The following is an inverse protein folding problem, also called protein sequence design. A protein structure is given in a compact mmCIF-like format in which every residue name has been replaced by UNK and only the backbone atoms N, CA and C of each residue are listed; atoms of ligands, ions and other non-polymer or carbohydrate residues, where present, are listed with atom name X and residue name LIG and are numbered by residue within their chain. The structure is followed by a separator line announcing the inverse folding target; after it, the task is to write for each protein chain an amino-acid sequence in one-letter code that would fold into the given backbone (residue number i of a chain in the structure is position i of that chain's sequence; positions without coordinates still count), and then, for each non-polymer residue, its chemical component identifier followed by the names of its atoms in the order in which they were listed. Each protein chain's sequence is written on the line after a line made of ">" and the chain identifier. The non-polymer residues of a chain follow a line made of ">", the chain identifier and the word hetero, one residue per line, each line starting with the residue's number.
data_IF_674601393594
#
_entry.id   IF_674601393594
#
_cell.length_a   1.000
_cell.length_b   1.000
_cell.length_c   1.000
_cell.angle_alpha   90.00
_cell.angle_beta   90.00
_cell.angle_gamma   90.00
#
_symmetry.space_group_name_H-M   'P 1'
#
loop_
_entity.id
_entity.type
_entity.pdbx_description
1 polymer ?
#
# COMPACT_ATOMS: atom_id res chain seq x y z
N UNK A 1 11.94 16.73 36.15
CA UNK A 1 10.96 16.99 34.74
C UNK A 1 9.93 17.92 34.68
N UNK A 2 8.79 17.19 35.93
CA UNK A 2 7.36 17.93 36.21
C UNK A 2 7.43 19.17 36.72
N UNK A 3 8.76 19.08 37.69
CA UNK A 3 8.90 20.70 38.51
C UNK A 3 9.03 21.71 38.19
N UNK A 4 9.86 21.76 36.93
CA UNK A 4 10.51 22.41 35.75
C UNK A 4 8.47 22.81 35.19
N UNK A 5 8.00 22.09 34.75
CA UNK A 5 7.01 22.45 33.92
C UNK A 5 5.58 23.29 35.17
N UNK A 6 5.62 22.79 36.50
CA UNK A 6 4.75 23.02 37.17
C UNK A 6 5.65 24.63 37.66
N UNK A 7 6.59 24.86 37.85
CA UNK A 7 7.23 26.51 37.84
C UNK A 7 6.91 27.47 36.78
N UNK A 8 7.00 26.71 35.63
CA UNK A 8 6.57 27.50 34.47
C UNK A 8 5.39 27.59 33.99
N UNK A 9 4.22 26.90 35.13
CA UNK A 9 3.11 27.06 34.76
C UNK A 9 2.09 28.12 36.20
N UNK A 10 2.91 28.29 37.35
CA UNK A 10 3.16 29.28 38.16
C UNK A 10 3.19 30.30 37.21
N UNK A 11 4.23 30.66 36.54
CA UNK A 11 5.15 31.85 36.04
C UNK A 11 4.56 32.42 34.80
N UNK A 12 2.97 31.48 34.70
CA UNK A 12 2.17 31.40 33.01
C UNK A 12 2.58 31.14 31.66
N UNK A 13 3.93 30.74 31.78
CA UNK A 13 4.74 30.21 30.94
C UNK A 13 4.38 29.08 30.22
N UNK A 14 3.61 27.93 30.72
CA UNK A 14 3.50 26.70 30.37
C UNK A 14 1.45 27.14 31.10
N UNK A 15 0.87 26.52 29.98
CA UNK A 15 -0.54 26.40 30.18
C UNK A 15 -1.15 24.93 30.15
N UNK A 16 -1.07 23.76 30.96
CA UNK A 16 -1.74 22.73 30.11
C UNK A 16 -3.44 22.71 29.98
N UNK A 17 -3.65 22.80 28.86
CA UNK A 17 -4.96 22.72 28.30
C UNK A 17 -5.27 20.92 27.92
N UNK A 18 -6.39 20.42 29.03
CA UNK A 18 -7.19 19.69 28.79
C UNK A 18 -8.53 19.61 27.97
N UNK A 19 -9.56 18.50 28.25
CA UNK A 19 -10.40 19.14 27.69
C UNK A 19 -10.73 18.99 25.84
N UNK A 20 -9.76 18.56 25.45
CA UNK A 20 -9.91 18.81 23.64
C UNK A 20 -11.50 18.26 23.32
N UNK A 21 -11.92 19.34 22.68
CA UNK A 21 -13.01 19.18 21.54
C UNK A 21 -12.88 18.49 20.15
N UNK A 22 -14.02 16.95 19.88
CA UNK A 22 -13.30 16.72 18.47
C UNK A 22 -12.81 17.70 17.44
N UNK A 23 -13.23 18.78 17.24
CA UNK A 23 -13.07 19.38 16.33
C UNK A 23 -11.64 19.87 16.76
N UNK A 24 -11.44 20.08 18.05
CA UNK A 24 -9.59 20.71 18.14
C UNK A 24 -8.79 19.43 18.02
N UNK A 25 -9.06 18.14 18.23
CA UNK A 25 -8.50 16.96 17.76
C UNK A 25 -8.27 17.12 16.07
N UNK A 26 -9.36 17.38 15.53
CA UNK A 26 -9.06 16.87 13.94
C UNK A 26 -8.44 18.27 13.29
N UNK A 27 -8.33 19.18 14.03
CA UNK A 27 -7.56 20.99 13.30
C UNK A 27 -5.71 20.32 13.78
N UNK A 28 -5.88 19.49 15.15
CA UNK A 28 -4.71 19.06 15.54
C UNK A 28 -4.22 18.05 14.72
N UNK A 29 -4.89 17.04 14.21
CA UNK A 29 -4.57 16.28 13.31
C UNK A 29 -3.94 16.59 12.12
N UNK A 30 -5.19 17.54 11.29
CA UNK A 30 -4.70 18.61 9.89
C UNK A 30 -3.60 18.85 10.01
N UNK A 31 -3.23 19.88 10.62
CA UNK A 31 -1.82 20.35 10.79
C UNK A 31 -0.61 19.63 10.30
N UNK A 32 -0.83 18.80 11.80
CA UNK A 32 0.23 17.27 12.03
C UNK A 32 0.40 16.45 10.58
N UNK A 33 -1.08 16.44 9.94
CA UNK A 33 -0.90 15.93 8.19
C UNK A 33 -0.49 16.71 7.70
N UNK A 34 -1.03 18.39 7.46
CA UNK A 34 -0.56 18.55 6.43
C UNK A 34 1.20 19.51 6.64
N UNK A 35 1.15 19.91 7.51
CA UNK A 35 2.52 20.69 7.81
C UNK A 35 3.52 19.99 8.63
N UNK A 36 3.31 18.53 8.95
CA UNK A 36 4.28 17.68 10.01
C UNK A 36 4.30 18.07 11.23
N UNK A 37 4.86 17.25 12.30
CA UNK A 37 5.05 17.49 13.72
C UNK A 37 5.93 19.17 14.17
N UNK A 38 6.66 19.47 13.22
CA UNK A 38 6.84 21.01 13.21
C UNK A 38 5.74 21.90 13.15
N UNK A 39 5.07 22.29 12.27
CA UNK A 39 4.08 23.00 12.63
C UNK A 39 2.87 22.82 13.69
N UNK A 40 2.58 21.20 13.86
CA UNK A 40 1.62 21.11 15.14
C UNK A 40 2.52 21.12 16.06
N UNK A 41 3.88 21.56 16.63
CA UNK A 41 4.68 22.09 17.56
C UNK A 41 4.01 23.32 17.77
N UNK A 42 4.55 24.23 16.81
CA UNK A 42 4.01 25.24 16.70
C UNK A 42 2.45 25.88 17.07
N UNK A 43 1.73 25.36 16.14
CA UNK A 43 0.30 25.88 16.59
C UNK A 43 -0.22 25.23 18.04
N UNK A 44 0.46 24.15 18.36
CA UNK A 44 0.39 23.72 19.93
C UNK A 44 0.75 25.41 21.16
N UNK A 45 1.71 25.31 20.81
CA UNK A 45 2.50 26.96 21.74
C UNK A 45 1.64 27.98 21.12
N UNK A 46 1.54 28.31 19.91
CA UNK A 46 0.70 29.51 19.66
C UNK A 46 -0.86 29.63 19.96
N UNK A 47 -1.35 28.63 19.89
CA UNK A 47 -3.19 28.85 19.91
C UNK A 47 -3.39 27.30 20.77
N UNK A 48 -2.78 26.70 21.44
CA UNK A 48 -3.20 25.69 22.80
C UNK A 48 -3.81 24.92 21.51
N UNK A 49 -3.36 24.30 20.56
CA UNK A 49 -4.07 22.93 20.12
C UNK A 49 -3.45 21.53 20.25
N UNK A 50 -3.93 20.18 20.34
CA UNK A 50 -3.70 19.00 20.85
C UNK A 50 -2.11 19.04 20.52
N UNK A 51 -1.28 17.47 22.16
CA UNK A 51 -0.32 17.41 21.65
C UNK A 51 0.00 16.16 20.43
N UNK A 52 0.97 16.01 19.94
CA UNK A 52 1.25 14.87 19.07
C UNK A 52 1.27 13.44 19.89
N UNK A 53 1.35 13.86 21.15
CA UNK A 53 0.81 12.48 22.27
C UNK A 53 -0.34 12.46 22.40
N UNK A 54 -1.17 13.74 22.43
CA UNK A 54 -2.73 13.78 22.64
C UNK A 54 -3.75 13.18 21.38
N UNK A 55 -2.99 13.58 20.64
CA UNK A 55 -3.76 12.91 19.07
C UNK A 55 -3.44 11.46 18.61
N UNK A 56 -1.94 10.92 19.37
CA UNK A 56 -1.95 9.57 19.12
C UNK A 56 -2.78 8.74 19.75
N UNK A 57 -3.38 8.89 21.32
CA UNK A 57 -4.08 8.27 22.15
C UNK A 57 -5.70 8.64 21.89
N UNK A 58 -6.09 9.70 21.40
CA UNK A 58 -7.60 10.38 20.86
C UNK A 58 -7.97 9.77 19.54
N UNK A 59 -7.07 9.44 18.37
CA UNK A 59 -7.25 9.46 16.95
C UNK A 59 -6.70 7.77 16.94
N UNK A 60 -7.08 6.76 16.42
CA UNK A 60 -6.65 5.56 15.91
C UNK A 60 -6.01 5.96 14.47
N UNK A 61 -4.80 6.26 14.51
CA UNK A 61 -4.52 6.17 12.90
C UNK A 61 -3.55 5.15 12.86
N UNK A 62 -4.44 4.19 11.41
CA UNK A 62 -4.15 3.14 10.33
C UNK A 62 -2.76 3.01 10.31
N UNK A 63 -1.86 1.47 10.33
CA UNK A 63 -0.29 1.29 10.03
C UNK A 63 -0.60 0.40 9.33
N UNK A 64 0.11 0.58 8.20
CA UNK A 64 0.39 -0.62 7.29
C UNK A 64 1.69 -1.25 7.99
N UNK A 65 1.06 -2.70 8.25
CA UNK A 65 2.70 -3.38 8.75
C UNK A 65 3.48 -4.57 7.50
N UNK A 66 4.16 -3.82 7.32
CA UNK A 66 5.03 -4.18 6.01
C UNK A 66 5.00 -5.77 6.39
N UNK A 67 5.32 -6.45 4.83
CA UNK A 67 5.89 -7.71 5.38
C UNK A 67 7.11 -7.66 4.51
N UNK A 68 8.29 -8.54 5.70
CA UNK A 68 9.64 -8.84 5.88
C UNK A 68 10.01 -9.81 4.66
N UNK A 69 9.23 -10.56 4.54
CA UNK A 69 9.71 -11.66 3.36
C UNK A 69 8.45 -11.56 2.65
N UNK A 70 8.17 -12.97 2.49
CA UNK A 70 6.59 -12.98 1.41
C UNK A 70 5.44 -12.67 2.08
N UNK A 71 4.62 -11.55 1.76
CA UNK A 71 3.22 -10.88 1.93
C UNK A 71 2.57 -12.71 2.64
N UNK A 72 1.45 -12.73 3.64
CA UNK A 72 0.98 -13.54 3.70
C UNK A 72 -0.12 -13.73 4.22
N UNK A 73 -1.20 -14.11 4.04
CA UNK A 73 -2.81 -13.36 4.28
C UNK A 73 -2.99 -13.31 5.61
N UNK A 74 -2.25 -13.82 6.57
CA UNK A 74 -2.34 -13.40 8.28
C UNK A 74 -1.98 -11.76 8.10
N UNK A 75 -0.68 -11.32 7.33
CA UNK A 75 -0.48 -9.83 7.88
C UNK A 75 -1.45 -8.89 6.55
N UNK A 76 -1.48 -9.83 5.44
CA UNK A 76 -2.64 -9.34 4.47
C UNK A 76 -4.04 -8.70 5.22
N UNK A 77 -4.54 -9.76 5.81
CA UNK A 77 -5.78 -9.54 6.48
C UNK A 77 -5.82 -8.66 7.77
N UNK A 78 -4.53 -8.36 8.83
CA UNK A 78 -4.14 -7.61 9.78
C UNK A 78 -4.17 -6.14 9.05
N UNK A 79 -3.43 -5.83 8.15
CA UNK A 79 -3.63 -4.72 7.11
C UNK A 79 -5.42 -4.22 6.57
N UNK A 80 -5.64 -5.28 6.02
CA UNK A 80 -7.45 -4.85 5.40
C UNK A 80 -8.04 -4.31 7.01
N UNK A 81 -7.95 -5.19 8.09
CA UNK A 81 -8.48 -4.60 9.56
C UNK A 81 -7.69 -3.40 9.75
N UNK A 82 -6.95 -3.05 9.55
CA UNK A 82 -6.61 -1.65 10.05
C UNK A 82 -7.01 -0.29 9.23
N UNK A 83 -6.78 -1.00 8.00
CA UNK A 83 -7.55 0.24 7.08
C UNK A 83 -8.53 0.64 6.28
N UNK A 84 -9.44 -0.76 6.80
CA UNK A 84 -10.50 -1.00 6.23
C UNK A 84 -11.79 -1.00 6.70
N UNK A 85 -11.45 -0.83 8.06
CA UNK A 85 -12.83 -0.70 9.31
C UNK A 85 -13.52 -0.20 8.95
N UNK A 86 -14.84 -0.22 9.46
CA UNK A 86 -15.60 1.29 9.12
C UNK A 86 -15.76 1.83 9.93
N UNK A 87 -14.88 1.92 10.88
CA UNK A 87 -14.78 3.25 12.34
C UNK A 87 -13.50 3.79 11.50
N UNK A 88 -12.76 3.82 10.87
CA UNK A 88 -11.38 3.94 9.67
C UNK A 88 -11.78 4.80 8.37
N UNK A 89 -12.30 3.76 7.93
CA UNK A 89 -13.24 3.71 6.50
C UNK A 89 -14.72 3.79 6.30
N UNK A 90 -15.41 4.76 5.79
CA UNK A 90 -16.72 4.46 6.19
C UNK A 90 -16.68 3.69 5.16
N UNK A 91 -17.91 2.91 5.70
CA UNK A 91 -18.94 2.07 5.02
C UNK A 91 -19.19 3.00 3.51
N UNK A 92 -19.20 2.29 2.29
CA UNK A 92 -20.40 2.97 0.74
C UNK A 92 -21.04 2.69 0.60
N UNK A 93 -22.04 3.48 0.85
CA UNK A 93 -23.27 3.33 0.34
C UNK A 93 -23.74 2.15 -1.32
N UNK A 94 -24.48 1.73 -0.94
CA UNK A 94 -24.88 0.49 -2.19
C UNK A 94 -25.73 1.76 -2.71
N UNK A 95 -25.73 1.45 -4.31
CA UNK A 95 -26.61 1.86 -5.57
C UNK A 95 -27.66 1.50 -5.14
N UNK A 96 -29.23 2.17 -5.96
CA UNK A 96 -30.16 1.69 -5.87
C UNK A 96 -30.61 0.23 -5.99
N UNK A 97 -29.74 -0.06 -7.13
CA UNK A 97 -29.82 -2.22 -7.08
C UNK A 97 -29.05 -2.45 -6.20
N UNK A 98 -28.78 -2.01 -5.02
CA UNK A 98 -28.19 -3.07 -4.21
C UNK A 98 -26.61 -2.84 -4.38
N UNK A 99 -25.91 -2.75 -5.23
CA UNK A 99 -24.49 -3.02 -5.84
C UNK A 99 -23.61 -1.92 -5.30
N UNK A 100 -22.57 -2.60 -4.48
CA UNK A 100 -21.29 -1.65 -3.99
C UNK A 100 -20.66 -1.26 -5.29
N UNK A 101 -20.07 -0.51 -5.26
CA UNK A 101 -19.48 0.57 -6.28
C UNK A 101 -17.67 -0.32 -6.26
N UNK A 102 -17.25 -1.13 -7.69
CA UNK A 102 -16.10 -2.05 -7.37
C UNK A 102 -14.46 -1.24 -7.35
N UNK A 103 -13.85 -2.30 -7.35
CA UNK A 103 -12.11 -1.40 -7.03
C UNK A 103 -11.21 -1.80 -8.37
N UNK A 104 -10.44 -1.29 -8.41
CA UNK A 104 -8.97 -1.02 -8.87
C UNK A 104 -8.07 -2.06 -7.99
N UNK A 105 -7.74 -3.58 -8.06
CA UNK A 105 -6.09 -3.33 -7.45
C UNK A 105 -4.81 -2.68 -8.27
N UNK A 106 -3.97 -1.79 -7.52
CA UNK A 106 -2.60 -1.47 -7.81
C UNK A 106 -1.59 -2.13 -7.36
N UNK A 107 -0.55 -2.48 -8.52
CA UNK A 107 0.72 -2.61 -7.93
C UNK A 107 1.49 -1.79 -8.50
N UNK A 108 2.65 -1.22 -7.42
CA UNK A 108 3.24 0.06 -7.96
C UNK A 108 4.67 -0.97 -7.18
N UNK A 109 6.16 -0.13 -7.90
CA UNK A 109 7.45 -0.51 -7.00
C UNK A 109 7.63 0.71 -6.28
N UNK A 110 8.20 1.25 -5.25
CA UNK A 110 8.48 1.99 -4.70
C UNK A 110 10.15 1.73 -4.35
N UNK A 111 10.86 2.89 -5.07
CA UNK A 111 12.52 2.94 -4.47
C UNK A 111 12.61 3.16 -3.29
N UNK A 112 13.71 2.00 -2.54
CA UNK A 112 13.77 2.25 -0.90
C UNK A 112 15.24 2.83 -1.08
N UNK A 113 15.88 3.77 0.66
CA UNK A 113 16.96 3.41 0.68
C UNK A 113 16.97 2.25 1.20
N UNK A 114 18.34 1.54 0.24
CA UNK A 114 18.97 0.03 1.19
C UNK A 114 19.90 0.26 1.87
N UNK A 115 18.83 0.25 3.13
CA UNK A 115 19.27 -0.07 4.86
C UNK A 115 18.22 -0.63 5.89
N UNK A 116 19.21 -1.28 6.59
CA UNK A 116 18.39 -1.68 7.36
C UNK A 116 17.43 -1.10 8.77
N UNK A 117 16.26 -1.30 9.43
CA UNK A 117 15.65 -0.62 10.05
C UNK A 117 14.86 -1.48 11.68
N UNK A 118 15.01 -1.63 13.23
CA UNK A 118 14.48 -2.03 13.34
C UNK A 118 12.52 -1.73 13.65
N UNK A 119 12.20 -2.72 13.35
CA UNK A 119 10.53 -2.45 13.90
C UNK A 119 10.16 -3.17 15.33
N UNK A 120 9.63 -2.49 16.07
CA UNK A 120 9.54 -2.55 17.47
C UNK A 120 8.09 -3.28 17.55
N UNK A 121 6.77 -3.03 16.42
CA UNK A 121 6.05 -3.56 16.57
C UNK A 121 5.78 -5.24 15.94
N UNK A 122 6.24 -5.50 14.95
CA UNK A 122 6.84 -7.22 14.92
C UNK A 122 8.26 -7.76 15.45
N UNK A 123 8.93 -6.91 16.38
CA UNK A 123 10.07 -7.52 16.93
C UNK A 123 11.45 -8.09 15.88
N UNK A 124 11.17 -7.14 14.54
CA UNK A 124 12.16 -7.87 13.38
C UNK A 124 12.63 -6.36 12.91
N UNK A 125 13.96 -7.20 12.00
CA UNK A 125 14.51 -6.28 11.02
C UNK A 125 14.23 -6.06 9.99
N UNK A 126 13.60 -4.66 9.20
CA UNK A 126 12.79 -4.66 8.29
C UNK A 126 14.26 -4.15 7.33
N UNK A 127 13.75 -4.11 5.64
CA UNK A 127 14.71 -3.35 4.69
C UNK A 127 15.45 -4.32 3.86
N UNK A 128 15.58 -5.85 4.65
CA UNK A 128 16.01 -7.01 3.88
C UNK A 128 15.14 -7.20 2.54
N UNK A 129 15.95 -7.77 1.41
CA UNK A 129 14.85 -8.06 -0.05
C UNK A 129 13.96 -9.39 0.68
N UNK A 130 12.82 -9.46 -0.02
CA UNK A 130 12.29 -11.00 0.75
C UNK A 130 12.33 -12.00 -0.20
N UNK A 131 13.18 -11.89 -1.06
CA UNK A 131 13.91 -13.33 -1.78
C UNK A 131 14.63 -13.73 -1.06
N UNK A 132 15.81 -13.09 -0.17
CA UNK A 132 16.77 -13.85 0.88
C UNK A 132 16.85 -13.59 1.94
N UNK A 133 15.00 -12.78 2.11
CA UNK A 133 15.24 -12.72 4.02
C UNK A 133 15.01 -13.84 4.76
N UNK A 134 14.55 -14.88 4.72
CA UNK A 134 13.95 -16.39 4.87
C UNK A 134 15.66 -17.24 5.23
N UNK A 135 16.78 -16.94 4.68
CA UNK A 135 18.14 -17.43 5.23
C UNK A 135 18.67 -17.15 6.47
N UNK A 136 18.40 -16.18 7.15
CA UNK A 136 18.12 -15.29 8.54
C UNK A 136 17.38 -15.05 9.57
N UNK A 137 17.40 -15.68 10.67
CA UNK A 137 16.35 -14.73 11.59
C UNK A 137 16.05 -13.51 11.48
N UNK A 138 15.15 -12.69 11.53
CA UNK A 138 14.93 -11.72 11.41
C UNK A 138 14.58 -10.88 12.66
N UNK A 139 14.10 -11.66 13.76
CA UNK A 139 13.95 -11.22 15.29
C UNK A 139 15.25 -10.91 15.90
N UNK A 140 14.47 -9.72 16.38
CA UNK A 140 15.88 -9.29 17.27
C UNK A 140 15.84 -9.49 18.86
N UNK A 141 16.46 -10.31 19.19
CA UNK A 141 16.48 -11.00 20.36
C UNK A 141 17.95 -10.59 21.30
N UNK A 142 18.69 -10.63 20.91
CA UNK A 142 19.93 -9.89 21.54
C UNK A 142 21.10 -9.65 20.09
N UNK A 143 22.05 -8.95 20.60
CA UNK A 143 23.09 -8.57 19.79
C UNK A 143 24.05 -9.52 18.76
N UNK A 144 23.78 -10.84 19.24
CA UNK A 144 23.87 -11.99 18.31
C UNK A 144 23.14 -12.13 17.11
N UNK A 145 21.87 -11.90 17.34
CA UNK A 145 20.82 -12.04 16.12
C UNK A 145 21.29 -10.84 15.36
N UNK A 146 21.71 -9.63 15.25
CA UNK A 146 21.74 -8.75 14.83
C UNK A 146 23.08 -8.77 14.08
N UNK A 147 24.55 -9.60 14.74
CA UNK A 147 25.85 -9.68 13.91
C UNK A 147 25.59 -10.55 12.87
N UNK A 148 24.33 -12.10 12.86
CA UNK A 148 23.86 -12.88 12.25
C UNK A 148 23.32 -12.02 10.72
N UNK A 149 22.48 -11.29 11.14
CA UNK A 149 22.14 -10.42 9.93
C UNK A 149 23.10 -9.80 9.26
N UNK A 150 23.83 -8.79 9.67
CA UNK A 150 25.52 -7.99 9.38
C UNK A 150 26.39 -9.36 8.46
N UNK A 151 26.72 -10.19 9.15
CA UNK A 151 27.45 -11.61 8.41
C UNK A 151 26.43 -12.18 6.82
N UNK A 152 25.14 -12.16 7.14
CA UNK A 152 24.17 -12.85 6.06
C UNK A 152 24.66 -11.74 4.46
N UNK A 153 24.78 -10.30 5.26
CA UNK A 153 24.57 -9.10 3.91
C UNK A 153 25.92 -9.05 3.66
N UNK A 154 26.76 -9.28 4.46
CA UNK A 154 27.80 -8.79 4.04
C UNK A 154 29.51 -9.69 4.20
N UNK A 155 29.20 -10.94 4.85
CA UNK A 155 30.17 -11.84 4.70
C UNK A 155 29.74 -12.80 4.42
N UNK A 156 28.60 -13.24 3.66
CA UNK A 156 28.28 -14.43 3.24
C UNK A 156 29.27 -15.77 3.09
N UNK A 157 28.70 -16.52 3.40
CA UNK A 157 29.81 -17.76 3.60
C UNK A 157 29.68 -18.61 2.22
N UNK A 158 28.03 -18.42 1.41
CA UNK A 158 27.73 -18.87 -0.02
C UNK A 158 26.72 -17.74 -0.46
N UNK A 159 26.22 -18.03 -1.80
CA UNK A 159 25.34 -17.60 -2.17
C UNK A 159 24.07 -18.11 -1.83
N UNK A 160 23.76 -18.96 -1.28
CA UNK A 160 23.22 -19.64 -0.41
C UNK A 160 22.23 -18.76 0.74
N UNK A 161 23.44 -18.36 1.65
CA UNK A 161 23.61 -17.41 2.96
C UNK A 161 23.42 -16.30 2.50
N UNK A 162 23.46 -15.83 1.33
CA UNK A 162 23.33 -13.93 1.01
C UNK A 162 21.82 -13.62 1.07
N UNK A 163 22.41 -12.86 2.28
CA UNK A 163 20.97 -11.92 2.38
C UNK A 163 21.28 -10.47 1.59
N UNK A 164 20.20 -10.08 0.86
CA UNK A 164 20.49 -8.88 0.47
C UNK A 164 19.27 -7.34 0.97
N UNK A 165 19.77 -6.30 0.73
CA UNK A 165 19.03 -4.88 1.17
C UNK A 165 17.97 -5.36 0.48
N UNK A 166 16.62 -4.50 0.17
CA UNK A 166 15.47 -4.36 -0.36
C UNK A 166 15.95 -2.55 -1.23
N UNK A 167 16.26 -2.88 -2.73
CA UNK A 167 16.36 -1.18 -3.79
C UNK A 167 15.11 -1.30 -3.83
N UNK A 168 13.51 -1.76 -3.78
CA UNK A 168 12.63 -1.40 -4.03
C UNK A 168 11.13 -2.12 -3.04
N UNK A 169 10.12 -1.40 -2.85
CA UNK A 169 9.09 -2.05 -1.99
C UNK A 169 8.03 -2.75 -3.50
N UNK A 170 7.56 -3.48 -3.15
CA UNK A 170 6.11 -3.92 -4.11
C UNK A 170 5.03 -3.16 -3.20
N UNK A 171 4.81 -2.22 -3.63
CA UNK A 171 2.89 -2.02 -2.97
C UNK A 171 2.21 -2.60 -3.56
N UNK A 172 1.19 -2.98 -3.09
CA UNK A 172 -0.12 -3.56 -3.46
C UNK A 172 -1.37 -2.50 -2.73
N UNK A 173 -2.37 -1.69 -3.47
CA UNK A 173 -3.32 -1.45 -3.06
C UNK A 173 -4.76 -1.49 -3.57
N UNK A 174 -5.47 -0.93 -2.67
CA UNK A 174 -7.24 -1.38 -3.24
C UNK A 174 -7.69 0.36 -3.48
N UNK A 175 -8.14 0.78 -4.88
CA UNK A 175 -8.81 1.87 -4.71
C UNK A 175 -10.10 1.80 -5.40
N UNK A 176 -11.40 2.21 -4.59
CA UNK A 176 -12.91 2.06 -5.93
C UNK A 176 -12.87 2.63 -6.94
N UNK A 177 -13.26 2.66 -7.62
CA UNK A 177 -14.29 3.92 -9.31
C UNK A 177 -15.02 4.57 -8.56
N UNK A 178 -14.84 5.04 -7.81
CA UNK A 178 -15.62 5.90 -7.17
C UNK A 178 -15.67 7.81 -6.96
N UNK A 179 -16.17 8.82 -6.85
CA UNK A 179 -15.84 10.08 -6.51
C UNK A 179 -15.53 10.34 -5.43
N UNK A 180 -16.39 9.43 -4.44
CA UNK A 180 -16.19 9.94 -2.77
C UNK A 180 -15.19 8.78 -2.11
N UNK A 181 -14.78 8.79 -0.70
CA UNK A 181 -14.24 8.13 -0.30
C UNK A 181 -12.96 7.29 -1.48
N UNK A 182 -12.43 8.50 -2.32
CA UNK A 182 -11.47 7.26 -3.61
C UNK A 182 -9.80 6.57 -3.10
N UNK A 183 -9.31 7.15 -2.23
CA UNK A 183 -8.41 7.04 -1.18
C UNK A 183 -7.98 5.42 -1.57
N UNK A 184 -6.43 5.29 -1.65
CA UNK A 184 -5.73 4.47 -2.16
C UNK A 184 -5.27 3.70 -0.49
N UNK A 185 -6.16 2.43 -0.59
CA UNK A 185 -5.79 1.61 0.96
C UNK A 185 -4.41 0.67 0.45
N UNK A 186 -2.80 1.26 1.04
CA UNK A 186 -2.25 -0.08 0.79
C UNK A 186 -2.51 -1.37 1.98
N UNK A 187 -2.18 -2.49 0.99
CA UNK A 187 -2.65 -3.78 1.61
C UNK A 187 -1.46 -4.97 2.09
N UNK A 188 -0.51 -4.32 1.04
CA UNK A 188 0.79 -4.72 1.12
C UNK A 188 2.15 -3.98 0.84
N UNK A 189 3.22 -3.76 1.89
CA UNK A 189 4.62 -3.28 1.21
C UNK A 189 5.32 -4.54 1.50
N UNK A 190 6.30 -4.57 0.43
CA UNK A 190 7.01 -5.80 0.65
C UNK A 190 8.48 -5.54 -0.22
N UNK A 191 9.40 -5.72 0.56
CA UNK A 191 10.98 -4.82 0.02
C UNK A 191 11.69 -6.48 -1.14
N UNK A 192 12.30 -5.75 -2.15
CA UNK A 192 12.65 -6.96 -3.19
C UNK A 192 14.08 -6.39 -3.61
N UNK A 193 14.50 -7.33 -4.29
CA UNK A 193 15.67 -7.08 -5.45
C UNK A 193 15.35 -7.42 -6.73
N UNK A 194 14.40 -7.18 -6.97
CA UNK A 194 13.60 -7.23 -8.49
C UNK A 194 14.20 -8.55 -8.50
N UNK A 195 14.84 -9.66 -7.90
CA UNK A 195 15.02 -11.12 -8.98
C UNK A 195 13.65 -12.06 -9.23
N UNK A 196 12.41 -11.78 -8.43
CA UNK A 196 11.87 -12.50 -8.48
C UNK A 196 10.66 -12.32 -9.96
N UNK A 197 10.41 -13.50 -10.21
CA UNK A 197 9.47 -13.89 -11.58
C UNK A 197 8.55 -13.77 -11.63
N UNK A 198 7.37 -12.74 -13.03
CA UNK A 198 6.15 -12.64 -12.54
C UNK A 198 5.38 -13.81 -12.37
N UNK A 199 5.53 -15.08 -12.20
CA UNK A 199 4.68 -16.45 -11.77
C UNK A 199 4.42 -16.01 -10.39
N UNK A 200 5.79 -16.00 -9.63
CA UNK A 200 5.36 -15.84 -8.13
C UNK A 200 4.50 -14.06 -7.40
N UNK A 201 4.62 -13.28 -8.36
CA UNK A 201 3.82 -12.00 -8.53
C UNK A 201 2.11 -12.62 -8.69
N UNK A 202 1.98 -13.22 -9.94
CA UNK A 202 0.67 -13.98 -10.08
C UNK A 202 -0.10 -14.29 -8.38
N UNK A 203 0.75 -15.46 -7.66
CA UNK A 203 0.69 -15.93 -6.80
C UNK A 203 -0.22 -14.91 -5.60
N UNK A 204 0.99 -13.41 -5.73
CA UNK A 204 0.12 -12.73 -4.78
C UNK A 204 -0.66 -12.01 -4.97
N UNK A 205 -1.06 -11.76 -6.30
CA UNK A 205 -2.60 -10.91 -6.94
C UNK A 205 -3.70 -12.25 -6.43
N UNK A 206 -3.47 -13.56 -6.61
CA UNK A 206 -4.46 -14.57 -6.00
C UNK A 206 -5.05 -14.05 -4.67
N UNK A 207 -3.82 -13.98 -3.65
CA UNK A 207 -3.59 -14.26 -2.19
C UNK A 207 -4.41 -13.11 -1.89
N UNK A 208 -3.67 -11.87 -2.50
CA UNK A 208 -4.75 -10.47 -1.99
C UNK A 208 -6.11 -10.39 -2.33
N UNK A 209 -6.74 -11.15 -3.90
CA UNK A 209 -7.87 -11.02 -4.05
C UNK A 209 -8.80 -11.68 -2.89
N UNK A 210 -7.99 -13.61 -2.52
CA UNK A 210 -8.86 -14.54 -1.56
C UNK A 210 -8.97 -13.63 -0.61
N UNK A 211 -7.80 -13.15 0.22
CA UNK A 211 -7.99 -12.28 1.52
C UNK A 211 -9.10 -11.06 1.42
N UNK A 212 -8.97 -10.14 0.29
CA UNK A 212 -10.08 -8.91 -0.25
C UNK A 212 -12.04 -10.11 -0.17
N UNK A 213 -12.01 -11.09 -0.26
CA UNK A 213 -13.18 -11.59 -0.74
C UNK A 213 -13.85 -12.16 0.40
N UNK A 214 -12.75 -12.89 1.71
CA UNK A 214 -12.87 -13.50 2.63
C UNK A 214 -13.13 -12.46 3.51
N UNK A 215 -12.03 -11.48 3.84
CA UNK A 215 -12.16 -10.80 4.93
C UNK A 215 -13.73 -9.91 4.99
N UNK A 216 -14.07 -9.92 6.57
CA UNK A 216 -15.31 -8.88 6.58
C UNK A 216 -15.46 -7.92 6.35
N UNK A 217 -14.43 -7.05 6.59
CA UNK A 217 -13.91 -5.57 6.06
C UNK A 217 -12.95 -5.44 4.60
N UNK A 218 -13.61 -6.21 3.98
CA UNK A 218 -12.87 -6.46 2.20
C UNK A 218 -14.31 -6.15 1.03
N UNK A 219 -14.56 -7.07 0.62
CA UNK A 219 -15.35 -7.13 -0.47
C UNK A 219 -17.07 -6.84 -0.05
N UNK A 220 -17.51 -7.31 0.96
CA UNK A 220 -18.65 -7.38 1.82
C UNK A 220 -19.06 -5.58 2.03
N UNK A 221 -17.94 -5.00 1.82
CA UNK A 221 -18.37 -3.89 2.61
C UNK A 221 -17.76 -2.45 1.63
N UNK A 222 -16.82 -3.00 0.81
CA UNK A 222 -16.05 -1.83 0.21
C UNK A 222 -16.17 -2.45 -1.22
N UNK A 223 -16.78 -3.53 -1.25
CA UNK A 223 -17.06 -3.29 -3.15
C UNK A 223 -16.03 -4.44 -3.30
N UNK A 224 -16.25 -5.47 -5.02
CA UNK A 224 -15.78 -6.51 -5.74
C UNK A 224 -14.14 -5.32 -5.65
N UNK A 225 -13.53 -6.08 -6.35
CA UNK A 225 -12.21 -5.91 -7.42
C UNK A 225 -12.66 -6.09 -8.47
N UNK A 226 -12.49 -5.11 -9.35
CA UNK A 226 -13.16 -5.03 -11.08
C UNK A 226 -12.12 -4.99 -11.63
N UNK A 227 -10.74 -4.58 -11.51
CA UNK A 227 -9.90 -4.16 -12.67
C UNK A 227 -8.37 -4.87 -11.38
N UNK A 228 -7.15 -4.99 -11.97
CA UNK A 228 -5.70 -5.19 -11.66
C UNK A 228 -4.73 -4.00 -12.41
N UNK A 229 -4.62 -3.30 -11.75
CA UNK A 229 -3.80 -2.05 -12.85
C UNK A 229 -2.05 -2.79 -11.93
N UNK A 230 -0.96 -2.27 -13.40
CA UNK A 230 0.49 -2.31 -12.65
C UNK A 230 0.61 -1.09 -13.52
N UNK A 231 2.31 -0.66 -12.56
CA UNK A 231 2.56 0.33 -13.79
C UNK A 231 3.65 -1.17 -15.16
N UNK A 232 4.22 -0.15 -15.53
CA UNK A 232 4.68 -0.80 -17.02
C UNK A 232 5.91 -1.55 -16.72
N UNK A 233 6.42 -1.79 -15.56
CA UNK A 233 7.14 -3.12 -15.63
C UNK A 233 7.23 -4.48 -15.34
N UNK A 234 8.00 -5.07 -16.48
CA UNK A 234 8.12 -6.26 -17.16
C UNK A 234 7.09 -7.96 -16.26
N UNK A 235 8.01 -7.60 -15.00
CA UNK A 235 7.46 -8.52 -13.70
C UNK A 235 5.69 -9.01 -14.14
N UNK A 236 5.69 -7.58 -13.46
CA UNK A 236 4.32 -7.20 -12.78
C UNK A 236 3.32 -7.33 -14.17
N UNK A 237 3.82 -6.92 -15.73
CA UNK A 237 3.18 -6.81 -16.82
C UNK A 237 3.14 -8.33 -16.93
N UNK A 238 3.96 -9.39 -17.27
CA UNK A 238 3.68 -11.30 -17.37
C UNK A 238 2.80 -11.37 -16.47
N UNK A 239 3.10 -10.92 -14.87
CA UNK A 239 1.95 -11.61 -13.49
C UNK A 239 0.21 -11.19 -13.89
N UNK A 240 0.21 -10.32 -14.54
CA UNK A 240 -1.49 -9.59 -14.50
C UNK A 240 -2.00 -10.35 -16.41
N UNK A 241 -0.90 -10.69 -17.11
CA UNK A 241 -1.06 -10.93 -18.51
C UNK A 241 -1.60 -12.77 -18.03
N UNK A 242 -0.80 -13.31 -17.18
CA UNK A 242 -1.00 -14.86 -16.68
C UNK A 242 -2.50 -14.59 -16.01
N UNK A 243 -2.54 -13.69 -14.86
CA UNK A 243 -3.86 -13.85 -14.40
C UNK A 243 -5.01 -13.12 -15.17
N UNK A 244 -4.95 -12.35 -15.90
CA UNK A 244 -6.10 -12.05 -16.23
C UNK A 244 -6.54 -12.08 -17.68
N UNK A 245 -5.88 -12.65 -18.32
CA UNK A 245 -5.89 -13.46 -19.80
C UNK A 245 -6.22 -15.32 -19.41
N UNK A 246 -6.84 -15.60 -18.27
CA UNK A 246 -7.38 -17.03 -17.88
C UNK A 246 -8.40 -17.97 -18.31
N UNK A 247 -9.59 -16.71 -18.27
CA UNK A 247 -11.11 -16.96 -18.64
C UNK A 247 -11.37 -16.38 -19.80
N UNK A 248 -11.77 -16.74 -20.91
CA UNK A 248 -12.55 -16.17 -21.92
C UNK A 248 -14.18 -15.88 -21.88
N UNK A 249 -14.52 -14.50 -21.55
CA UNK A 249 -15.52 -14.23 -21.34
C UNK A 249 -16.52 -14.06 -22.57
N UNK A 250 -17.90 -14.81 -22.34
CA UNK A 250 -18.62 -14.17 -23.34
C UNK A 250 -19.25 -12.82 -22.97
N UNK A 251 -19.02 -11.80 -24.49
CA UNK A 251 -20.17 -10.58 -24.42
C UNK A 251 -21.74 -10.84 -24.35
N UNK A 252 -21.95 -10.41 -23.11
CA UNK A 252 -23.96 -10.48 -23.58
C UNK A 252 -24.10 -9.52 -25.04
N UNK A 253 -24.30 -9.94 -25.84
CA UNK A 253 -24.81 -9.12 -27.01
C UNK A 253 -26.00 -8.27 -26.69
N UNK A 254 -27.23 -8.65 -26.18
CA UNK A 254 -28.55 -8.37 -25.70
C UNK A 254 -28.56 -6.90 -25.30
N UNK A 255 -27.00 -6.78 -24.19
CA UNK A 255 -27.04 -5.11 -23.87
C UNK A 255 -26.33 -4.44 -24.87
N UNK A 256 -26.90 -3.08 -25.06
CA UNK A 256 -26.09 -1.97 -26.06
C UNK A 256 -24.50 -2.32 -26.21
N UNK A 257 -23.81 -2.25 -24.83
CA UNK A 257 -22.62 -1.79 -24.85
C UNK A 257 -22.03 -3.22 -25.39
N UNK A 258 -22.44 -4.85 -25.42
CA UNK A 258 -22.08 -5.83 -25.52
C UNK A 258 -21.70 -6.23 -27.01
N UNK A 259 -22.95 -5.52 -27.56
CA UNK A 259 -23.21 -5.37 -29.09
C UNK A 259 -21.60 -4.49 -29.93
N UNK A 260 -21.28 -3.63 -29.17
CA UNK A 260 -20.54 -2.96 -29.52
C UNK A 260 -19.02 -3.43 -29.26
N UNK A 261 -18.52 -3.90 -27.87
CA UNK A 261 -17.33 -4.08 -27.50
C UNK A 261 -17.54 -5.84 -28.64
N UNK A 262 -17.89 -6.31 -28.59
CA UNK A 262 -18.13 -7.73 -29.54
C UNK A 262 -17.50 -7.47 -31.10
N UNK A 263 -17.73 -6.07 -31.31
CA UNK A 263 -17.64 -5.45 -33.10
C UNK A 263 -15.98 -4.94 -33.02
N UNK A 264 -15.66 -5.05 -31.91
CA UNK A 264 -14.36 -4.40 -31.84
C UNK A 264 -13.23 -5.88 -31.62
N UNK A 265 -12.24 -5.25 -33.55
CA UNK A 265 -11.46 -6.26 -33.75
C UNK A 265 -10.47 -6.18 -32.31
N UNK A 266 -9.55 -7.09 -31.81
CA UNK A 266 -8.83 -6.36 -30.81
C UNK A 266 -8.98 -6.32 -29.68
N UNK A 267 -10.52 -6.31 -29.14
CA UNK A 267 -10.18 -6.15 -27.59
C UNK A 267 -10.42 -7.43 -26.95
N UNK A 268 -9.83 -7.83 -25.90
CA UNK A 268 -9.13 -8.37 -25.12
C UNK A 268 -10.58 -8.64 -24.15
N UNK A 269 -11.03 -10.14 -24.73
CA UNK A 269 -12.62 -10.75 -23.98
C UNK A 269 -11.96 -11.83 -22.94
N UNK A 270 -10.71 -11.47 -22.51
CA UNK A 270 -10.20 -12.51 -21.08
C UNK A 270 -10.44 -11.49 -20.05
N UNK A 271 -10.60 -12.55 -18.71
CA UNK A 271 -10.76 -11.49 -17.34
C UNK A 271 -9.24 -12.93 -16.46
N UNK A 272 -9.22 -12.38 -15.34
CA UNK A 272 -8.87 -13.76 -14.11
C UNK A 272 -10.01 -14.83 -13.80
N UNK A 273 -10.20 -15.98 -13.40
CA UNK A 273 -11.07 -16.79 -12.80
C UNK A 273 -11.80 -16.01 -11.97
N UNK A 274 -12.02 -14.62 -11.55
CA UNK A 274 -12.95 -13.43 -10.14
C UNK A 274 -13.31 -13.04 -11.40
N UNK A 275 -13.32 -12.77 -12.50
CA UNK A 275 -13.79 -12.15 -13.74
C UNK A 275 -12.75 -10.34 -12.97
N UNK A 276 -12.05 -10.26 -13.05
CA UNK A 276 -11.07 -9.30 -13.08
C UNK A 276 -10.36 -8.94 -14.37
N UNK A 277 -10.65 -7.91 -14.70
CA UNK A 277 -9.83 -6.97 -16.10
C UNK A 277 -8.59 -6.66 -15.82
N UNK A 278 -7.64 -6.77 -16.53
CA UNK A 278 -6.19 -6.68 -16.72
C UNK A 278 -6.15 -4.88 -17.19
N UNK A 279 -5.75 -3.78 -16.55
CA UNK A 279 -5.90 -2.11 -16.89
C UNK A 279 -3.98 -2.02 -17.14
N UNK A 280 -4.24 -0.83 -17.43
CA UNK A 280 -2.78 -0.24 -17.39
C UNK A 280 -2.60 1.36 -17.31
N UNK A 281 -1.69 1.78 -16.63
CA UNK A 281 -2.13 3.58 -16.56
C UNK A 281 -1.67 4.00 -17.96
N UNK A 282 -2.52 4.71 -18.17
CA UNK A 282 -2.79 4.85 -19.79
C UNK A 282 -1.20 6.05 -20.30
N UNK A 283 -0.98 6.91 -18.71
CA UNK A 283 0.39 7.58 -18.69
C UNK A 283 2.04 6.98 -19.31
N UNK A 284 1.62 5.80 -19.07
CA UNK A 284 2.96 4.49 -19.16
C UNK A 284 2.46 4.47 -20.77
N UNK A 285 1.53 4.41 -21.35
CA UNK A 285 1.43 4.32 -22.76
C UNK A 285 1.57 5.48 -23.98
N UNK A 286 0.85 6.57 -23.19
CA UNK A 286 1.56 7.99 -23.56
C UNK A 286 2.81 8.44 -23.82
N UNK A 287 3.25 7.99 -22.51
CA UNK A 287 5.09 8.56 -22.33
C UNK A 287 5.51 7.23 -23.30
N UNK A 288 5.47 5.94 -23.49
CA UNK A 288 6.27 5.19 -24.36
C UNK A 288 5.96 5.37 -26.01
N UNK A 289 4.87 6.11 -26.46
CA UNK A 289 4.64 6.43 -27.81
C UNK A 289 5.35 7.76 -27.75
N UNK A 290 5.64 8.77 -26.80
CA UNK A 290 6.09 10.09 -27.09
C UNK A 290 7.57 9.83 -27.11
N UNK A 291 8.58 9.00 -26.45
CA UNK A 291 10.08 8.44 -26.29
C UNK A 291 10.32 7.86 -27.83
N UNK A 292 9.06 7.23 -28.50
CA UNK A 292 9.21 6.20 -29.50
C UNK A 292 9.35 7.37 -30.94
N UNK A 293 8.38 8.25 -31.24
CA UNK A 293 8.20 9.47 -31.99
C UNK A 293 9.80 10.56 -31.53
N UNK A 294 9.71 10.94 -30.83
CA UNK A 294 10.93 11.46 -30.27
C UNK A 294 12.34 11.29 -31.11
N UNK A 295 12.51 9.78 -30.99
CA UNK A 295 13.98 9.22 -31.31
C UNK A 295 13.67 9.20 -33.28
N UNK A 296 12.16 9.11 -33.58
CA UNK A 296 12.04 8.70 -35.34
C UNK A 296 11.66 10.65 -36.04
N UNK A 297 12.10 11.51 -34.76
CA UNK A 297 12.47 12.77 -35.43
C UNK A 297 13.30 13.22 -35.33
N UNK A 298 14.33 13.20 -36.07
CA UNK A 298 15.58 13.95 -35.56
C UNK A 298 15.07 15.27 -35.81
N UNK A 299 14.67 16.29 -35.45
CA UNK A 299 14.70 17.76 -35.62
C UNK A 299 15.86 18.06 -35.86
N UNK A 300 16.12 18.03 -37.08
CA UNK A 300 17.47 18.35 -37.72
C UNK A 300 16.54 20.15 -37.99
N UNK A 301 17.52 20.77 -37.01
CA UNK A 301 17.56 22.28 -37.25
C UNK A 301 18.86 22.61 -37.90
#
# INVERSE_FOLDING_TARGET
>A
MILNLLERALKGLHRARGGFSSRDLDIAFLAKALGGPKLLYALQKAFGLASRTTLRQAKKIPVLVPSIGRPTPGKINANISAFCDPEIKPVRQASAAGTLTGNTLMFDGVALETRCSYCPKCDQVLGLCREHSHQVDTHVTDISSIEKIRKAIFEPESDEDKVCFGCEATVVAVAPYSSEHYQAVPLVASPSCKTKKGTEIRSWIRDVVGCWKAHPSGEKVHGPIWASGSNGDAAYWYAKYLECLENGVEVDTTQGYGKVLKELDGINLFTSPDGILGTCDPKHVFKRTRSITSTFCPFNN
#
